data_IF_840599083813
#
_entry.id   IF_840599083813
#
_cell.length_a   1.000
_cell.length_b   1.000
_cell.length_c   1.000
_cell.angle_alpha   90.00
_cell.angle_beta   90.00
_cell.angle_gamma   90.00
#
_symmetry.space_group_name_H-M   'P 1'
#
loop_
_entity.id
_entity.type
_entity.pdbx_description
1 polymer ?
#
# COMPACT_ATOMS: atom_id res chain seq x y z
N UNK A 1 -20.44 -25.48 15.47
CA UNK A 1 -19.78 -24.60 15.35
C UNK A 1 -19.07 -24.05 15.94
N UNK A 2 -19.93 -23.11 17.44
CA UNK A 2 -19.79 -22.37 18.47
C UNK A 2 -18.32 -23.48 19.60
N UNK A 3 -19.64 -24.55 19.85
CA UNK A 3 -18.24 -25.62 20.80
C UNK A 3 -16.92 -25.59 19.91
N UNK A 4 -16.42 -25.75 18.57
CA UNK A 4 -15.26 -25.79 17.95
C UNK A 4 -14.34 -24.75 18.28
N UNK A 5 -15.07 -23.61 17.66
CA UNK A 5 -14.60 -22.04 18.28
C UNK A 5 -13.92 -22.28 19.40
N UNK A 6 -14.71 -22.63 20.53
CA UNK A 6 -14.46 -22.70 21.97
C UNK A 6 -13.07 -23.53 22.04
N UNK A 7 -12.50 -24.67 21.26
CA UNK A 7 -11.98 -25.28 21.70
C UNK A 7 -10.63 -24.89 21.37
N UNK A 8 -10.62 -24.30 19.92
CA UNK A 8 -9.84 -23.55 19.58
C UNK A 8 -9.05 -22.50 20.18
N UNK A 9 -10.13 -21.65 20.78
CA UNK A 9 -9.74 -20.76 21.64
C UNK A 9 -8.88 -21.11 23.05
N UNK A 10 -9.35 -22.26 23.07
CA UNK A 10 -8.93 -23.10 24.48
C UNK A 10 -7.48 -23.78 24.54
N UNK A 11 -6.94 -23.54 23.51
CA UNK A 11 -5.27 -24.37 23.33
C UNK A 11 -5.51 -25.94 24.11
N UNK A 12 -6.23 -26.12 24.24
CA UNK A 12 -6.37 -27.46 24.98
C UNK A 12 -5.93 -28.71 24.21
N UNK A 13 -6.77 -28.89 22.88
CA UNK A 13 -6.44 -29.66 22.45
C UNK A 13 -4.92 -29.22 20.57
N UNK A 14 -4.06 -30.35 21.08
CA UNK A 14 -3.06 -30.32 20.24
C UNK A 14 -3.33 -29.66 18.34
N UNK A 15 -2.85 -28.81 17.96
CA UNK A 15 -3.46 -28.54 16.35
C UNK A 15 -3.78 -29.87 15.65
N UNK A 16 -2.62 -30.49 15.35
CA UNK A 16 -2.75 -32.04 14.58
C UNK A 16 -3.88 -32.31 15.34
N UNK A 17 -4.44 -32.82 16.25
CA UNK A 17 -5.30 -33.93 16.55
C UNK A 17 -6.38 -33.23 16.29
N UNK A 18 -6.73 -31.71 16.49
CA UNK A 18 -8.03 -30.76 16.18
C UNK A 18 -8.51 -31.12 14.65
N UNK A 19 -7.28 -30.24 13.66
CA UNK A 19 -7.48 -30.53 12.05
C UNK A 19 -8.22 -32.20 12.09
N UNK A 20 -7.02 -33.13 12.02
CA UNK A 20 -8.20 -34.08 12.03
C UNK A 20 -9.27 -34.51 12.39
N UNK A 21 -9.69 -34.53 13.69
CA UNK A 21 -11.27 -34.83 14.21
C UNK A 21 -12.20 -33.48 12.88
N UNK A 22 -11.44 -32.26 12.88
CA UNK A 22 -12.33 -31.66 12.40
C UNK A 22 -12.55 -31.90 10.85
N UNK A 23 -11.57 -32.25 9.89
CA UNK A 23 -11.63 -32.94 8.76
C UNK A 23 -12.55 -34.46 8.40
N UNK A 24 -12.21 -35.32 9.76
CA UNK A 24 -13.70 -36.66 9.93
C UNK A 24 -14.95 -35.93 9.87
N UNK A 25 -15.11 -35.04 10.36
CA UNK A 25 -16.39 -34.30 11.09
C UNK A 25 -17.13 -33.61 9.24
N UNK A 26 -16.56 -33.10 8.35
CA UNK A 26 -16.61 -32.97 7.71
C UNK A 26 -17.33 -33.74 6.56
N UNK A 27 -16.20 -34.77 6.60
CA UNK A 27 -16.34 -35.94 5.57
C UNK A 27 -17.62 -36.90 6.42
N UNK A 28 -17.88 -37.16 7.55
CA UNK A 28 -19.16 -37.90 7.46
C UNK A 28 -20.20 -37.09 7.62
N UNK A 29 -20.18 -35.65 7.73
CA UNK A 29 -21.44 -34.81 7.13
C UNK A 29 -21.95 -34.35 6.02
N UNK A 30 -20.93 -35.10 5.02
CA UNK A 30 -21.11 -34.71 4.02
C UNK A 30 -20.96 -33.38 3.30
N UNK A 31 -20.50 -32.26 4.00
CA UNK A 31 -20.22 -30.86 3.74
C UNK A 31 -19.44 -30.77 2.50
N UNK A 32 -18.28 -31.50 2.42
CA UNK A 32 -17.68 -32.04 1.48
C UNK A 32 -17.03 -32.69 0.73
N UNK A 33 -18.04 -32.84 -0.41
CA UNK A 33 -17.60 -34.17 -0.95
C UNK A 33 -16.18 -34.05 -1.65
N UNK A 34 -15.58 -35.44 -1.69
CA UNK A 34 -14.31 -35.23 -2.28
C UNK A 34 -12.95 -34.39 -1.48
N UNK A 35 -13.27 -34.23 -0.63
CA UNK A 35 -12.31 -33.72 0.77
C UNK A 35 -11.19 -34.88 0.85
N UNK A 36 -11.35 -35.92 1.22
CA UNK A 36 -10.98 -36.81 1.50
C UNK A 36 -9.74 -37.64 0.44
N UNK A 37 -10.16 -37.45 -0.87
CA UNK A 37 -9.61 -37.57 -2.23
C UNK A 37 -8.67 -36.68 -2.33
N UNK A 38 -9.06 -34.98 -2.42
CA UNK A 38 -7.89 -34.30 -1.98
C UNK A 38 -6.94 -34.71 -1.09
N UNK A 39 -6.99 -34.58 0.16
CA UNK A 39 -6.33 -34.87 1.57
C UNK A 39 -5.46 -36.14 1.23
N UNK A 40 -5.88 -36.96 0.75
CA UNK A 40 -4.89 -38.42 0.43
C UNK A 40 -3.79 -38.06 -0.92
N UNK A 41 -3.81 -37.27 -1.53
CA UNK A 41 -2.63 -36.71 -2.22
C UNK A 41 -1.87 -35.77 -1.66
N UNK A 42 -1.83 -35.47 -0.43
CA UNK A 42 -0.85 -34.69 0.33
C UNK A 42 -0.38 -35.22 1.18
N UNK A 43 1.26 -35.32 1.44
CA UNK A 43 1.67 -35.87 2.56
C UNK A 43 1.36 -35.12 4.04
N UNK A 44 1.26 -36.27 4.97
CA UNK A 44 0.70 -36.09 6.78
C UNK A 44 1.59 -34.74 7.33
N UNK A 45 2.69 -34.97 6.62
CA UNK A 45 3.52 -33.58 7.22
C UNK A 45 3.07 -32.60 7.18
N UNK A 46 2.98 -32.50 5.26
CA UNK A 46 2.28 -31.31 4.50
C UNK A 46 0.94 -30.86 5.12
N UNK A 47 0.16 -31.84 5.53
CA UNK A 47 -1.39 -31.59 5.25
C UNK A 47 -1.47 -30.86 6.68
N UNK A 48 -0.60 -31.85 7.78
CA UNK A 48 -0.66 -30.98 9.30
C UNK A 48 0.58 -29.86 9.49
N UNK A 49 0.96 -29.27 8.39
CA UNK A 49 1.68 -28.31 8.69
C UNK A 49 3.41 -28.52 10.02
N UNK A 50 3.78 -29.85 9.63
CA UNK A 50 4.49 -30.66 10.78
C UNK A 50 5.78 -29.85 9.95
N UNK A 51 7.04 -28.92 10.15
CA UNK A 51 8.14 -28.90 9.61
C UNK A 51 9.10 -30.20 9.77
N UNK A 52 9.34 -30.85 8.58
CA UNK A 52 10.34 -32.08 8.72
C UNK A 52 11.27 -32.03 9.22
N UNK A 53 12.07 -32.34 10.51
CA UNK A 53 13.61 -32.09 11.33
C UNK A 53 14.18 -33.54 9.97
N UNK A 54 15.49 -32.94 9.98
CA UNK A 54 16.59 -33.33 8.65
C UNK A 54 16.70 -34.64 9.45
N UNK A 55 16.89 -35.62 8.58
CA UNK A 55 17.98 -36.78 8.96
C UNK A 55 19.62 -36.07 9.15
N UNK A 56 19.99 -36.92 10.09
CA UNK A 56 21.51 -37.12 10.34
C UNK A 56 22.52 -36.77 9.14
N UNK A 57 23.49 -36.31 8.57
CA UNK A 57 24.67 -36.66 8.30
C UNK A 57 24.83 -38.30 7.04
N UNK A 58 25.36 -38.15 5.97
CA UNK A 58 26.71 -38.34 5.30
C UNK A 58 26.57 -37.48 4.16
N UNK A 59 27.45 -36.19 4.08
CA UNK A 59 28.70 -35.88 3.41
C UNK A 59 27.94 -35.67 1.60
N UNK A 60 28.77 -34.69 1.15
CA UNK A 60 29.04 -34.10 -0.37
C UNK A 60 28.54 -33.98 -1.36
N UNK A 61 27.73 -32.73 -1.33
CA UNK A 61 27.55 -31.86 -2.86
C UNK A 61 27.57 -30.18 -2.24
N UNK A 62 28.19 -29.48 -2.58
CA UNK A 62 28.06 -28.08 -2.49
C UNK A 62 28.25 -27.57 -4.14
N UNK A 63 27.26 -27.04 -4.57
CA UNK A 63 27.49 -25.95 -5.48
C UNK A 63 26.78 -24.15 -5.67
N UNK A 64 27.61 -23.68 -4.33
CA UNK A 64 27.81 -22.52 -4.24
C UNK A 64 28.80 -21.52 -5.09
N UNK A 65 28.26 -21.78 -6.41
CA UNK A 65 29.49 -21.18 -7.51
C UNK A 65 28.90 -21.38 -8.95
N UNK A 66 28.21 -20.09 -9.20
CA UNK A 66 28.17 -19.93 -10.56
C UNK A 66 27.89 -18.13 -10.74
N UNK A 67 28.90 -17.64 -10.76
CA UNK A 67 29.23 -16.39 -11.34
C UNK A 67 29.45 -16.35 -12.79
N UNK A 68 28.86 -15.04 -13.48
CA UNK A 68 29.83 -15.14 -14.81
C UNK A 68 30.30 -14.02 -15.14
N UNK A 69 31.50 -14.01 -14.83
CA UNK A 69 32.50 -13.07 -15.32
C UNK A 69 32.69 -12.11 -16.87
N UNK A 70 33.04 -10.57 -17.00
CA UNK A 70 32.43 -10.28 -18.09
C UNK A 70 33.35 -10.70 -19.34
N UNK A 71 32.09 -10.23 -20.44
CA UNK A 71 32.99 -9.97 -22.29
C UNK A 71 32.00 -9.08 -22.49
N UNK A 72 32.51 -7.75 -22.84
CA UNK A 72 32.44 -6.94 -23.51
C UNK A 72 33.14 -6.56 -24.72
N UNK A 73 32.74 -5.82 -25.60
CA UNK A 73 32.23 -4.97 -26.21
C UNK A 73 31.24 -5.31 -27.58
N UNK A 74 30.08 -4.95 -27.64
CA UNK A 74 29.56 -4.38 -28.85
C UNK A 74 27.57 -4.03 -28.41
N UNK A 75 27.55 -3.18 -28.97
CA UNK A 75 25.78 -2.56 -29.60
C UNK A 75 24.33 -3.63 -29.23
N UNK A 76 24.10 -2.39 -28.94
CA UNK A 76 22.58 -2.60 -29.28
C UNK A 76 21.59 -2.42 -28.59
N UNK A 77 21.02 -1.38 -27.83
CA UNK A 77 19.71 -1.15 -27.77
C UNK A 77 18.35 -1.02 -26.67
N UNK A 78 18.43 -0.78 -26.10
CA UNK A 78 16.80 -0.26 -25.62
C UNK A 78 15.85 -0.87 -24.70
N UNK A 79 15.41 -0.66 -23.14
CA UNK A 79 14.52 -0.06 -22.87
C UNK A 79 14.70 0.18 -21.00
N UNK A 80 14.51 1.65 -20.90
CA UNK A 80 14.61 1.80 -19.37
C UNK A 80 13.02 1.04 -18.84
N UNK A 81 13.25 -0.07 -18.10
CA UNK A 81 11.79 -0.50 -17.02
C UNK A 81 11.48 1.15 -16.13
N UNK A 82 10.21 1.63 -16.28
CA UNK A 82 9.74 2.60 -15.47
C UNK A 82 9.48 1.96 -14.22
N UNK A 83 9.58 3.44 -13.59
CA UNK A 83 10.29 3.41 -12.07
C UNK A 83 9.39 2.77 -11.10
N UNK A 84 8.01 2.77 -11.40
CA UNK A 84 6.87 1.70 -10.76
C UNK A 84 6.67 0.21 -10.32
N UNK A 85 7.19 -0.26 -10.92
CA UNK A 85 7.56 -1.67 -10.89
C UNK A 85 9.05 -2.41 -9.51
N UNK A 86 9.53 -1.18 -9.66
CA UNK A 86 10.42 -1.43 -8.35
C UNK A 86 9.54 -1.09 -6.91
N UNK A 87 8.85 -0.09 -6.86
CA UNK A 87 8.17 0.79 -5.54
C UNK A 87 7.64 -0.37 -5.00
N UNK A 88 6.59 -0.90 -6.07
CA UNK A 88 5.69 -2.12 -5.47
C UNK A 88 5.55 -3.17 -5.09
N UNK A 89 6.85 -3.79 -5.64
CA UNK A 89 7.81 -4.76 -4.80
C UNK A 89 8.80 -4.50 -3.17
N UNK A 90 8.75 -3.63 -3.14
CA UNK A 90 9.26 -3.29 -1.67
C UNK A 90 8.07 -3.06 -0.49
N UNK A 91 6.93 -2.25 -0.61
CA UNK A 91 5.96 -2.41 -0.09
C UNK A 91 5.46 -3.92 0.42
N UNK A 92 5.45 -4.42 -0.88
CA UNK A 92 4.84 -5.94 -0.32
C UNK A 92 5.75 -6.58 0.49
N UNK A 93 6.96 -6.63 0.36
CA UNK A 93 8.23 -7.24 1.25
C UNK A 93 7.98 -6.63 2.33
N UNK A 94 7.74 -5.64 2.82
CA UNK A 94 8.10 -4.72 3.76
C UNK A 94 6.52 -4.81 5.06
N UNK A 95 5.07 -5.05 4.48
CA UNK A 95 3.88 -5.31 5.13
C UNK A 95 3.80 -7.26 4.67
N UNK A 96 4.91 -7.94 4.93
CA UNK A 96 4.70 -9.40 4.89
C UNK A 96 4.07 -9.96 5.81
N UNK A 97 3.79 -8.85 7.00
CA UNK A 97 3.47 -9.49 8.63
C UNK A 97 2.89 -8.14 8.72
N UNK A 98 1.56 -8.48 10.19
CA UNK A 98 0.93 -7.60 11.00
C UNK A 98 1.61 -6.63 12.22
N UNK A 99 3.49 -7.03 12.34
CA UNK A 99 4.00 -6.24 13.07
C UNK A 99 3.60 -4.76 13.26
N UNK A 100 3.40 -4.28 14.42
CA UNK A 100 3.03 -2.32 14.78
C UNK A 100 4.00 -1.86 13.64
N UNK A 101 3.99 -0.57 13.19
CA UNK A 101 5.14 0.18 12.45
C UNK A 101 4.58 1.60 12.48
N UNK A 102 5.17 2.37 12.34
CA UNK A 102 4.88 3.69 11.66
C UNK A 102 4.36 3.79 10.28
N UNK A 103 3.64 4.74 9.66
CA UNK A 103 2.57 3.70 8.69
C UNK A 103 2.58 5.13 7.85
N UNK A 104 3.12 5.02 6.47
CA UNK A 104 2.35 5.95 5.78
C UNK A 104 1.67 5.53 4.19
N UNK A 105 0.41 5.90 4.46
CA UNK A 105 -0.53 5.25 3.42
C UNK A 105 -0.99 6.59 2.19
N UNK A 106 -0.91 6.50 1.06
CA UNK A 106 -1.53 7.59 -0.17
C UNK A 106 -1.52 6.87 -1.32
N UNK A 107 -2.37 7.88 -2.18
CA UNK A 107 -2.57 7.74 -3.28
C UNK A 107 -1.89 8.08 -4.65
N UNK A 108 -1.54 7.43 -5.48
CA UNK A 108 -0.94 8.51 -6.73
C UNK A 108 -2.13 8.72 -7.89
N UNK A 109 -1.59 10.13 -7.65
CA UNK A 109 -2.40 10.39 -9.06
C UNK A 109 -2.44 10.00 -10.49
N UNK A 110 -3.11 9.48 -11.05
CA UNK A 110 -2.72 8.84 -12.01
C UNK A 110 -2.84 9.98 -13.24
N UNK A 111 -3.69 11.21 -12.88
CA UNK A 111 -3.68 12.46 -14.29
C UNK A 111 -2.55 12.96 -13.80
N UNK A 112 -1.62 12.87 -13.17
CA UNK A 112 -0.69 13.54 -12.85
C UNK A 112 -0.08 14.85 -13.89
N UNK A 113 -0.50 14.55 -15.10
CA UNK A 113 -0.15 15.70 -16.27
C UNK A 113 -0.84 16.78 -16.21
N UNK A 114 -2.32 16.46 -16.17
CA UNK A 114 -2.78 17.41 -16.36
C UNK A 114 -3.00 18.52 -14.91
N UNK A 115 -2.83 18.27 -14.23
CA UNK A 115 -2.44 19.33 -13.17
C UNK A 115 -1.27 19.92 -13.06
N UNK A 116 -0.27 18.83 -13.70
CA UNK A 116 1.28 20.12 -13.92
C UNK A 116 0.48 21.09 -15.28
N UNK A 117 0.20 20.43 -16.34
CA UNK A 117 -0.13 21.46 -17.81
C UNK A 117 -1.07 22.50 -16.94
N UNK A 118 -1.93 22.24 -16.12
CA UNK A 118 -2.63 23.58 -15.28
C UNK A 118 -1.83 24.14 -14.72
N UNK A 119 -1.54 24.11 -13.81
CA UNK A 119 -0.21 24.93 -12.69
C UNK A 119 0.48 25.70 -13.62
N UNK A 120 1.26 24.92 -14.55
CA UNK A 120 2.31 25.99 -15.60
C UNK A 120 1.20 27.34 -16.59
N UNK A 121 0.00 26.92 -16.64
CA UNK A 121 -0.92 28.11 -17.34
C UNK A 121 -1.46 29.13 -15.84
N UNK A 122 -1.25 28.68 -14.96
CA UNK A 122 -1.54 29.20 -13.74
C UNK A 122 0.07 30.53 -13.53
N UNK A 123 0.96 29.74 -13.90
CA UNK A 123 1.88 30.57 -13.51
C UNK A 123 3.06 30.36 -12.83
N UNK A 124 2.75 28.79 -12.30
CA UNK A 124 3.75 28.05 -11.42
C UNK A 124 5.24 27.57 -12.16
N UNK A 125 6.02 28.23 -11.59
CA UNK A 125 7.69 27.96 -12.11
C UNK A 125 7.96 26.43 -11.69
N UNK A 126 8.22 25.45 -11.18
CA UNK A 126 8.52 24.59 -10.87
C UNK A 126 7.18 23.68 -9.99
N UNK A 127 6.80 22.23 -10.34
CA UNK A 127 5.84 21.61 -9.64
C UNK A 127 6.66 20.20 -9.08
N UNK A 128 5.96 19.83 -8.24
CA UNK A 128 6.23 18.14 -8.07
C UNK A 128 5.87 17.06 -9.56
N UNK A 129 7.33 16.35 -9.58
CA UNK A 129 7.31 15.41 -10.71
C UNK A 129 5.52 14.42 -10.58
N UNK A 130 4.79 13.70 -11.73
CA UNK A 130 4.12 13.91 -12.09
C UNK A 130 3.96 12.62 -11.41
N UNK A 131 4.85 11.41 -11.39
CA UNK A 131 4.85 10.01 -10.50
C UNK A 131 5.11 10.48 -8.76
N UNK A 132 5.28 11.94 -7.97
CA UNK A 132 5.20 12.14 -7.10
C UNK A 132 3.78 12.78 -6.53
N UNK A 133 3.10 13.10 -7.79
CA UNK A 133 1.88 13.92 -7.33
C UNK A 133 0.96 12.63 -6.50
N UNK A 134 0.54 13.06 -5.64
CA UNK A 134 -0.66 12.08 -4.53
C UNK A 134 -1.26 12.83 -3.70
N UNK A 135 -2.35 12.05 -3.47
CA UNK A 135 -2.69 12.44 -2.25
C UNK A 135 -2.48 11.24 -0.92
N UNK A 136 -2.05 12.28 0.55
CA UNK A 136 -1.96 11.36 1.99
C UNK A 136 -3.41 10.87 2.35
N UNK A 137 -3.50 9.70 2.96
CA UNK A 137 -4.31 9.20 3.19
C UNK A 137 -4.26 9.17 4.76
N UNK A 138 -3.08 8.90 5.17
CA UNK A 138 -2.66 8.47 6.69
C UNK A 138 -0.81 8.87 6.44
N UNK A 139 -0.52 9.77 7.67
CA UNK A 139 0.74 9.78 7.77
C UNK A 139 0.85 10.01 9.64
N UNK A 140 0.90 8.49 9.78
CA UNK A 140 0.86 7.76 10.94
C UNK A 140 2.59 7.68 11.93
N UNK A 141 2.81 8.41 12.47
CA UNK A 141 4.10 8.19 13.70
C UNK A 141 3.75 7.01 14.86
N UNK A 142 2.48 6.76 15.43
CA UNK A 142 2.34 5.70 15.83
C UNK A 142 2.22 4.14 14.97
N UNK A 143 3.02 3.32 16.02
CA UNK A 143 3.17 2.28 15.34
C UNK A 143 1.80 1.42 15.31
N UNK A 144 1.56 1.34 13.93
CA UNK A 144 0.11 0.52 13.69
C UNK A 144 0.14 -0.67 12.75
N UNK A 145 -0.76 -1.92 13.31
CA UNK A 145 -0.82 -2.80 12.80
C UNK A 145 -1.31 -2.89 11.50
N UNK A 146 -0.78 -2.94 10.27
CA UNK A 146 -1.42 -2.51 8.76
C UNK A 146 -2.50 -3.64 8.35
N UNK A 147 -2.01 -4.22 8.76
CA UNK A 147 -3.22 -5.70 8.75
C UNK A 147 -4.53 -5.59 9.80
N UNK A 148 -5.01 -4.60 10.25
CA UNK A 148 -5.62 -3.80 11.08
C UNK A 148 -6.83 -2.53 10.40
N UNK A 149 -6.14 -1.77 9.78
CA UNK A 149 -6.21 -0.31 8.56
C UNK A 149 -7.72 -0.80 8.05
N UNK A 150 -8.04 -1.96 8.25
CA UNK A 150 -9.28 -2.21 6.92
C UNK A 150 -8.97 -1.78 5.65
N UNK A 151 -10.13 -1.84 5.05
CA UNK A 151 -10.32 -1.50 3.61
C UNK A 151 -10.97 -0.44 3.25
N UNK A 152 -10.26 0.25 2.11
CA UNK A 152 -11.85 1.51 1.61
C UNK A 152 -12.87 0.71 1.11
N UNK A 153 -14.18 1.76 0.83
CA UNK A 153 -15.57 1.35 0.24
C UNK A 153 -15.19 1.84 -1.15
N UNK A 154 -15.44 3.01 -1.42
CA UNK A 154 -15.73 3.75 -2.46
C UNK A 154 -14.52 3.92 -3.41
N UNK A 155 -14.24 2.77 -3.87
CA UNK A 155 -13.06 2.02 -4.65
C UNK A 155 -13.77 1.41 -5.95
N UNK A 156 -13.30 1.45 -7.21
CA UNK A 156 -13.57 0.66 -8.19
C UNK A 156 -12.46 -0.84 -8.10
N UNK A 157 -12.66 -1.63 -9.05
CA UNK A 157 -12.30 -2.93 -8.90
C UNK A 157 -10.95 -2.93 -9.19
N UNK A 158 -10.11 -2.14 -9.49
CA UNK A 158 -8.89 -1.71 -9.64
C UNK A 158 -8.11 -0.88 -8.22
N UNK A 159 -9.14 -0.58 -7.60
CA UNK A 159 -8.77 0.03 -6.17
C UNK A 159 -8.59 1.70 -6.32
N UNK A 160 -9.04 1.87 -7.78
CA UNK A 160 -9.11 3.75 -7.97
C UNK A 160 -10.53 4.30 -7.24
N UNK A 161 -9.90 5.68 -6.62
CA UNK A 161 -10.59 6.54 -6.54
C UNK A 161 -10.76 7.72 -7.84
N UNK A 162 -11.86 7.94 -7.87
CA UNK A 162 -12.31 9.21 -9.07
C UNK A 162 -13.13 10.23 -8.29
N UNK A 163 -12.46 11.49 -8.07
CA UNK A 163 -13.13 12.96 -7.70
C UNK A 163 -13.68 13.52 -8.97
N UNK A 164 -14.55 13.64 -9.14
CA UNK A 164 -15.65 14.43 -10.44
C UNK A 164 -14.94 15.45 -10.59
N UNK A 165 -14.86 15.85 -12.18
CA UNK A 165 -14.59 17.63 -12.60
C UNK A 165 -15.72 18.70 -11.48
N UNK A 166 -15.52 19.74 -11.40
CA UNK A 166 -15.74 20.82 -10.91
C UNK A 166 -15.33 20.63 -9.02
N UNK A 167 -16.54 21.05 -8.45
CA UNK A 167 -16.74 20.98 -6.62
C UNK A 167 -15.93 22.14 -6.74
N UNK A 168 -16.14 22.66 -5.09
CA UNK A 168 -15.21 23.53 -4.35
C UNK A 168 -13.96 22.98 -4.28
N UNK A 169 -12.68 23.96 -4.48
CA UNK A 169 -11.29 23.25 -4.91
C UNK A 169 -11.03 24.79 -3.98
N UNK A 170 -9.56 24.52 -3.89
CA UNK A 170 -8.89 25.89 -3.15
C UNK A 170 -7.44 25.56 -3.52
N UNK A 171 -6.50 26.89 -4.06
CA UNK A 171 -5.10 26.77 -3.98
C UNK A 171 -4.95 27.80 -2.54
N UNK A 172 -3.91 26.50 -1.60
CA UNK A 172 -3.40 27.15 -0.47
C UNK A 172 -2.31 27.08 -0.10
N UNK A 173 -1.78 27.44 0.74
CA UNK A 173 -0.66 27.13 1.54
C UNK A 173 -0.87 26.30 2.94
N UNK A 174 -0.15 25.04 2.76
CA UNK A 174 -0.27 24.37 4.11
C UNK A 174 1.34 23.95 4.80
N UNK A 175 1.24 24.06 5.66
CA UNK A 175 2.70 24.35 6.89
C UNK A 175 3.73 25.10 6.32
N UNK A 176 4.53 25.12 6.20
CA UNK A 176 5.99 25.90 6.34
C UNK A 176 5.97 26.82 4.71
N UNK A 177 5.76 25.65 3.58
CA UNK A 177 6.36 26.32 1.84
C UNK A 177 5.13 25.66 1.07
N UNK A 178 4.34 24.64 1.49
CA UNK A 178 3.82 23.78 0.48
C UNK A 178 2.23 24.73 -0.45
N UNK A 179 2.39 24.49 -1.23
CA UNK A 179 1.39 25.04 -2.16
C UNK A 179 0.51 23.49 -2.34
N UNK A 180 -0.66 23.78 -2.04
CA UNK A 180 -1.44 22.26 -2.44
C UNK A 180 -2.55 22.58 -2.98
N UNK A 181 -3.24 21.44 -4.14
CA UNK A 181 -4.97 22.14 -4.47
C UNK A 181 -5.74 20.82 -3.81
N UNK A 182 -6.83 21.63 -2.39
CA UNK A 182 -7.75 21.33 -1.59
C UNK A 182 -8.84 20.69 -2.59
N UNK A 183 -9.38 19.60 -1.90
CA UNK A 183 -10.61 19.06 -2.57
C UNK A 183 -11.60 18.11 -1.72
N UNK A 184 -12.94 18.27 -2.02
CA UNK A 184 -13.82 17.67 -0.77
C UNK A 184 -13.67 15.93 -1.62
N UNK A 185 -13.40 15.33 -0.33
CA UNK A 185 -14.20 13.60 -0.68
C UNK A 185 -14.38 13.16 0.39
N UNK A 186 -15.76 12.88 0.61
CA UNK A 186 -16.41 11.82 1.77
C UNK A 186 -15.57 10.24 2.13
N UNK A 187 -15.20 9.54 0.28
CA UNK A 187 -14.18 8.63 0.71
C UNK A 187 -13.18 8.61 1.63
N UNK A 188 -12.16 9.81 0.64
CA UNK A 188 -10.67 10.32 1.40
C UNK A 188 -10.98 10.62 3.38
N UNK A 189 -11.88 11.29 3.46
CA UNK A 189 -12.71 11.59 4.80
C UNK A 189 -12.53 10.71 5.74
N UNK A 190 -13.52 10.05 4.74
CA UNK A 190 -13.98 8.73 5.86
C UNK A 190 -12.92 7.37 6.01
N UNK A 191 -12.25 7.26 4.94
CA UNK A 191 -10.87 5.85 4.98
C UNK A 191 -10.14 6.64 6.40
N UNK A 192 -9.64 8.52 5.81
CA UNK A 192 -9.16 8.46 7.24
C UNK A 192 -9.34 8.30 8.44
N UNK A 193 -10.83 8.88 8.62
CA UNK A 193 -11.08 8.36 9.96
C UNK A 193 -11.18 7.03 10.27
N UNK A 194 -11.21 6.20 9.66
CA UNK A 194 -11.64 4.59 9.80
C UNK A 194 -10.02 4.23 10.20
N UNK A 195 -8.73 4.91 9.62
CA UNK A 195 -7.43 4.65 9.84
C UNK A 195 -6.80 5.00 11.14
N UNK A 196 -7.77 6.23 11.65
CA UNK A 196 -7.86 7.09 13.04
C UNK A 196 -7.57 6.29 14.17
N UNK A 197 -9.24 5.75 13.73
CA UNK A 197 -10.31 4.61 14.77
C UNK A 197 -9.71 3.44 14.78
N UNK A 198 -8.90 3.09 14.14
CA UNK A 198 -8.12 2.03 14.32
C UNK A 198 -6.41 2.04 15.16
N UNK A 199 -6.69 3.14 15.37
CA UNK A 199 -5.24 3.68 16.25
C UNK A 199 -3.95 4.19 15.40
N UNK A 200 -4.22 4.49 14.09
CA UNK A 200 -3.33 5.53 13.21
C UNK A 200 -3.29 7.14 14.11
N UNK A 201 -2.19 7.83 13.72
CA UNK A 201 -1.60 9.12 13.82
C UNK A 201 -2.25 10.17 12.97
N UNK A 202 -1.96 11.26 13.69
CA UNK A 202 -1.55 12.52 12.52
C UNK A 202 -1.51 13.75 13.36
N UNK A 203 -1.01 14.69 12.75
CA UNK A 203 -0.51 16.24 13.64
C UNK A 203 -1.45 17.06 12.76
N UNK A 204 -2.52 17.44 12.65
CA UNK A 204 -3.53 18.12 12.37
C UNK A 204 -4.66 17.84 12.54
N UNK A 205 -5.02 19.08 12.81
CA UNK A 205 -6.85 19.09 13.94
C UNK A 205 -7.99 18.66 13.26
N UNK A 206 -8.12 18.93 11.65
CA UNK A 206 -8.59 18.52 10.44
C UNK A 206 -8.06 17.93 9.52
N UNK A 207 -8.63 16.89 9.17
CA UNK A 207 -7.89 16.15 7.36
C UNK A 207 -9.13 16.44 6.38
N UNK A 208 -7.99 17.25 5.47
CA UNK A 208 -8.24 17.93 4.60
C UNK A 208 -7.42 17.47 3.00
N UNK A 209 -8.25 16.41 2.06
CA UNK A 209 -7.42 15.57 0.97
C UNK A 209 -7.13 16.76 0.49
N UNK A 210 -5.92 16.73 0.00
CA UNK A 210 -5.15 18.12 -0.74
C UNK A 210 -3.87 17.12 -1.52
N UNK A 211 -3.59 17.42 -2.37
CA UNK A 211 -2.37 17.41 -3.51
C UNK A 211 -1.48 18.39 -3.23
N UNK A 212 -0.60 17.92 -2.76
CA UNK A 212 0.73 19.11 -2.83
C UNK A 212 1.39 19.16 -4.32
N UNK A 213 1.25 20.35 -4.85
CA UNK A 213 1.67 20.66 -6.44
C UNK A 213 3.37 21.41 -6.37
N UNK A 214 3.52 21.62 -5.26
CA UNK A 214 4.96 22.51 -5.12
C UNK A 214 5.38 23.43 -4.08
N UNK A 215 6.41 23.00 -3.45
CA UNK A 215 6.94 23.23 -2.17
C UNK A 215 7.97 24.78 -2.31
N UNK A 216 8.13 24.75 -3.72
CA UNK A 216 9.37 26.00 -4.18
C UNK A 216 8.53 27.37 -4.48
N UNK A 217 7.33 27.33 -4.51
CA UNK A 217 6.28 28.79 -5.12
C UNK A 217 6.72 29.53 -4.00
N UNK A 218 7.13 30.73 -4.58
CA UNK A 218 7.82 32.02 -3.73
C UNK A 218 6.55 32.78 -3.03
N UNK A 219 6.89 32.54 -1.63
CA UNK A 219 5.72 33.42 -0.63
C UNK A 219 4.84 34.42 -1.16
N UNK A 220 5.46 35.61 -1.70
CA UNK A 220 4.84 36.16 -2.32
C UNK A 220 3.86 36.17 -3.51
N UNK A 221 3.93 34.92 -4.09
CA UNK A 221 2.79 35.04 -5.12
C UNK A 221 1.51 34.79 -4.28
N UNK A 222 0.62 35.68 -5.46
CA UNK A 222 -0.74 35.68 -5.32
C UNK A 222 -1.94 34.29 -5.40
N UNK A 223 -1.67 33.45 -4.77
CA UNK A 223 -2.41 32.44 -4.77
C UNK A 223 -4.25 32.70 -4.88
N UNK A 224 -4.90 33.34 -4.66
CA UNK A 224 -6.15 33.99 -4.34
C UNK A 224 -6.44 34.20 -6.19
N UNK A 225 -5.70 34.66 -6.81
CA UNK A 225 -5.83 35.05 -8.27
C UNK A 225 -5.76 33.70 -9.09
N UNK A 226 -5.44 32.87 -8.69
CA UNK A 226 -4.81 31.46 -9.11
C UNK A 226 -6.51 31.09 -8.94
N UNK A 227 -6.77 30.34 -10.43
CA UNK A 227 -8.29 29.15 -10.60
C UNK A 227 -7.85 28.21 -10.52
N UNK A 228 -8.17 27.18 -9.36
CA UNK A 228 -7.97 26.27 -9.05
C UNK A 228 -8.25 25.21 -10.09
N UNK A 229 -7.48 24.17 -9.97
CA UNK A 229 -7.66 23.03 -11.46
C UNK A 229 -9.27 22.58 -11.11
N UNK A 230 -10.15 21.78 -12.20
CA UNK A 230 -10.95 21.80 -12.47
C UNK A 230 -11.84 20.25 -13.15
N UNK A 231 -10.52 19.96 -13.32
CA UNK A 231 -10.41 18.16 -14.12
C UNK A 231 -11.00 17.21 -13.41
N UNK A 232 -11.03 16.59 -13.82
CA UNK A 232 -11.52 15.06 -12.81
C UNK A 232 -9.84 14.65 -12.10
N UNK A 233 -10.04 14.08 -10.76
CA UNK A 233 -8.89 13.62 -9.92
C UNK A 233 -8.91 12.27 -9.86
N UNK A 234 -7.68 11.24 -10.96
CA UNK A 234 -7.88 10.23 -10.72
C UNK A 234 -6.95 9.48 -9.93
N UNK A 235 -7.18 8.98 -8.46
CA UNK A 235 -6.10 8.29 -7.85
C UNK A 235 -6.20 6.67 -7.97
N UNK A 236 -4.78 6.16 -7.32
CA UNK A 236 -4.85 4.72 -7.94
C UNK A 236 -5.08 3.94 -6.70
N UNK A 237 -4.64 3.03 -6.53
CA UNK A 237 -5.13 2.09 -5.17
C UNK A 237 -4.26 2.62 -4.05
N UNK A 238 -4.96 2.19 -2.56
CA UNK A 238 -3.84 2.28 -1.91
C UNK A 238 -2.33 2.10 -1.81
N UNK A 239 -1.42 2.74 -1.61
CA UNK A 239 -0.02 2.02 -0.96
C UNK A 239 0.32 2.40 0.25
N UNK A 240 0.63 1.43 0.85
CA UNK A 240 0.95 1.35 2.12
C UNK A 240 2.71 1.54 2.25
N UNK A 241 3.38 1.95 3.26
CA UNK A 241 4.64 2.54 2.91
C UNK A 241 5.06 2.68 4.04
N UNK A 242 6.10 2.16 4.92
CA UNK A 242 7.14 2.80 5.98
C UNK A 242 6.87 4.20 6.17
N UNK A 243 6.81 4.34 7.34
CA UNK A 243 7.14 6.03 7.85
C UNK A 243 8.54 6.48 7.22
N UNK A 244 8.59 7.30 6.26
CA UNK A 244 10.05 8.21 6.05
C UNK A 244 10.23 9.90 6.60
N UNK A 245 11.23 9.58 7.59
CA UNK A 245 10.73 10.88 8.26
C UNK A 245 11.70 11.90 7.87
N UNK A 246 12.71 11.40 6.52
CA UNK A 246 13.63 12.23 5.83
C UNK A 246 13.15 12.07 4.70
N UNK A 247 12.01 11.99 3.86
CA UNK A 247 11.28 12.39 2.74
C UNK A 247 11.53 13.21 2.59
N UNK A 248 11.23 14.71 2.95
CA UNK A 248 11.61 16.08 1.99
C UNK A 248 13.01 16.25 1.29
N UNK A 249 14.00 14.95 1.88
CA UNK A 249 15.75 15.28 0.73
C UNK A 249 14.84 14.64 -0.11
N UNK A 250 13.74 13.77 -0.91
CA UNK A 250 13.87 12.81 -1.87
C UNK A 250 12.59 13.98 -3.14
N UNK A 251 12.01 14.28 -2.30
CA UNK A 251 11.25 15.07 -3.11
C UNK A 251 12.32 16.45 -4.15
N UNK A 252 11.38 15.66 -5.86
CA UNK A 252 11.96 16.84 -6.94
C UNK A 252 11.05 17.55 -7.66
N UNK A 253 11.46 18.49 -8.18
CA UNK A 253 10.49 19.46 -8.51
C UNK A 253 11.09 19.36 -10.10
N UNK A 254 10.25 19.99 -11.00
CA UNK A 254 10.70 20.14 -12.39
C UNK A 254 9.84 21.22 -13.50
#
# INVERSE_FOLDING_TARGET
>A
MEAITALIASGMVPDEAMARAVQNLIEERGYMPGLADALSKISEDERFGLQPKPPADNDDDDPSAIVPEGGDPASAGGRAQPPARRAANDAAVFFADAQPRPLYVQRKLLNGTDIIGWAKKEGFTSTLAADDLHVTVLYSRQPVDPMKMGQAWGEDENGNVRIKPGGPRAVERLGENAVVLLFPSWDLQSRHRDMVEAGGSHDFDEYHPHVTISFEVPTDMDLTAVRPFTGALEFGPELFEPLDLDWKRKVTEE
#
